data_IF_165131206159
#
_entry.id   IF_165131206159
#
_cell.length_a   1.000
_cell.length_b   1.000
_cell.length_c   1.000
_cell.angle_alpha   90.00
_cell.angle_beta   90.00
_cell.angle_gamma   90.00
#
_symmetry.space_group_name_H-M   'P 1'
#
loop_
_entity.id
_entity.type
_entity.pdbx_description
1 polymer ?
#
# COMPACT_ATOMS: atom_id res chain seq x y z
N UNK A 1 -6.46 -14.10 -3.71
CA UNK A 1 -5.34 -15.21 -2.84
C UNK A 1 -4.63 -14.19 -2.23
N UNK A 2 -4.05 -12.98 -2.98
CA UNK A 2 -3.09 -12.03 -2.43
C UNK A 2 -3.50 -10.79 -1.56
N UNK A 3 -5.01 -10.49 -2.23
CA UNK A 3 -5.85 -9.48 -1.15
C UNK A 3 -5.79 -9.68 0.24
N UNK A 4 -6.32 -11.27 0.29
CA UNK A 4 -6.69 -12.08 1.74
C UNK A 4 -5.38 -11.81 2.55
N UNK A 5 -3.94 -12.29 2.00
CA UNK A 5 -2.59 -12.02 2.68
C UNK A 5 -2.64 -10.90 2.91
N UNK A 6 -2.40 -10.18 2.57
CA UNK A 6 -2.04 -8.84 2.67
C UNK A 6 -3.03 -8.40 3.66
N UNK A 7 -4.63 -8.31 3.79
CA UNK A 7 -5.03 -7.92 4.41
C UNK A 7 -5.14 -8.68 6.10
N UNK A 8 -4.34 -10.01 6.10
CA UNK A 8 -4.44 -10.65 7.15
C UNK A 8 -2.89 -9.64 7.74
N UNK A 9 -1.58 -9.64 6.83
CA UNK A 9 -0.44 -8.88 7.47
C UNK A 9 -0.72 -7.67 7.98
N UNK A 10 -1.59 -6.71 7.38
CA UNK A 10 -2.13 -5.80 7.64
C UNK A 10 -2.45 -5.18 9.02
N UNK A 11 -3.89 -6.08 9.51
CA UNK A 11 -4.01 -6.67 10.92
C UNK A 11 -3.17 -6.96 11.51
N UNK A 12 -2.37 -7.83 11.46
CA UNK A 12 -0.76 -8.89 11.94
C UNK A 12 0.55 -7.21 12.61
N UNK A 13 1.05 -6.43 11.45
CA UNK A 13 1.40 -6.16 11.11
C UNK A 13 1.37 -4.00 11.42
N UNK A 14 -0.15 -3.70 10.92
CA UNK A 14 -0.32 -2.41 11.41
C UNK A 14 -2.15 -2.49 11.98
N UNK A 15 -1.91 -3.31 13.38
CA UNK A 15 -3.77 -3.19 13.57
C UNK A 15 -4.01 -1.76 13.73
N UNK A 16 -3.34 -0.81 13.95
CA UNK A 16 -4.30 0.36 14.10
C UNK A 16 -4.80 1.16 12.89
N UNK A 17 -3.78 1.38 12.03
CA UNK A 17 -4.36 1.21 10.46
C UNK A 17 -5.45 0.74 9.89
N UNK A 18 -5.43 -0.74 9.97
CA UNK A 18 -6.17 -1.57 9.87
C UNK A 18 -7.46 -1.35 10.73
N UNK A 19 -7.20 -1.28 11.73
CA UNK A 19 -8.73 -0.96 12.38
C UNK A 19 -8.99 0.50 12.27
N UNK A 20 -8.61 1.39 11.84
CA UNK A 20 -9.01 2.65 11.67
C UNK A 20 -9.27 2.23 10.04
N UNK A 21 -8.99 2.11 8.81
CA UNK A 21 -9.64 1.42 7.91
C UNK A 21 -11.04 0.96 7.79
N UNK A 22 -11.20 -0.15 9.06
CA UNK A 22 -12.32 -0.93 9.19
C UNK A 22 -13.37 0.38 9.74
N UNK A 23 -12.91 1.36 10.81
CA UNK A 23 -14.20 2.01 11.38
C UNK A 23 -14.53 2.87 10.24
N UNK A 24 -14.02 3.34 8.97
CA UNK A 24 -14.07 4.36 8.16
C UNK A 24 -14.68 3.61 7.03
N UNK A 25 -15.10 2.51 7.28
CA UNK A 25 -15.35 1.41 5.88
C UNK A 25 -14.56 1.41 4.99
N UNK A 26 -13.20 2.20 4.75
CA UNK A 26 -12.31 2.43 3.54
C UNK A 26 -11.88 0.74 2.88
N UNK A 27 -12.14 0.91 1.36
CA UNK A 27 -11.32 -0.71 1.05
C UNK A 27 -9.91 -0.33 0.19
N UNK A 28 -8.91 -0.22 1.26
CA UNK A 28 -7.85 -0.46 0.85
C UNK A 28 -7.75 -1.56 -0.62
N UNK A 29 -8.25 -2.51 -0.68
CA UNK A 29 -7.89 -3.74 -1.11
C UNK A 29 -7.73 -2.96 -2.89
N UNK A 30 -9.04 -2.44 -3.37
CA UNK A 30 -9.15 -1.69 -4.67
C UNK A 30 -7.54 -1.07 -5.08
N UNK A 31 -6.75 -0.37 -3.89
CA UNK A 31 -5.65 0.23 -4.27
C UNK A 31 -4.34 -0.55 -4.38
N UNK A 32 -4.38 -1.58 -3.38
CA UNK A 32 -3.14 -2.30 -3.18
C UNK A 32 -3.66 -3.43 -4.22
N UNK A 33 -4.38 -3.75 -5.41
CA UNK A 33 -5.10 -4.52 -6.10
C UNK A 33 -4.46 -4.31 -7.53
N UNK A 34 -3.91 -2.94 -7.73
CA UNK A 34 -3.66 -2.68 -9.07
C UNK A 34 -2.30 -2.28 -8.51
N UNK A 35 -1.67 -2.10 -7.15
CA UNK A 35 -0.17 -2.45 -7.15
C UNK A 35 0.56 -3.96 -7.71
N UNK A 36 0.11 -4.75 -6.76
CA UNK A 36 0.31 -6.24 -6.92
C UNK A 36 0.07 -6.59 -8.26
N UNK A 37 -1.19 -6.03 -9.21
CA UNK A 37 -0.71 -6.61 -10.58
C UNK A 37 0.18 -6.02 -11.43
N UNK A 38 0.38 -4.77 -11.25
CA UNK A 38 1.38 -3.91 -12.06
C UNK A 38 2.84 -4.28 -11.58
N UNK A 39 2.74 -4.78 -10.01
CA UNK A 39 4.42 -4.70 -9.67
C UNK A 39 5.11 -3.32 -9.51
N UNK A 40 3.83 -2.49 -8.91
CA UNK A 40 4.32 -1.10 -9.21
C UNK A 40 5.06 -0.63 -10.03
N UNK A 41 4.43 -1.07 -10.98
CA UNK A 41 5.17 -0.40 -12.55
C UNK A 41 4.25 1.00 -12.56
N UNK A 42 3.53 1.32 -12.42
CA UNK A 42 2.62 1.89 -12.88
C UNK A 42 1.76 3.01 -11.18
N UNK A 43 2.76 2.68 -10.19
CA UNK A 43 3.17 3.47 -9.16
C UNK A 43 3.77 3.76 -8.68
N UNK A 44 5.10 3.59 -8.82
CA UNK A 44 6.86 3.71 -8.41
C UNK A 44 7.76 4.53 -10.00
N UNK A 45 8.15 5.36 -9.24
CA UNK A 45 9.66 5.89 -10.07
C UNK A 45 10.08 5.23 -10.88
N UNK A 46 10.96 5.14 -12.09
CA UNK A 46 11.84 4.16 -12.40
C UNK A 46 13.28 3.80 -11.80
N UNK A 47 13.44 4.29 -10.58
CA UNK A 47 15.03 4.31 -9.84
C UNK A 47 14.35 3.34 -8.61
N UNK A 48 13.37 3.83 -7.89
CA UNK A 48 12.70 2.94 -6.73
C UNK A 48 12.31 1.68 -7.24
N UNK A 49 11.31 1.48 -8.57
CA UNK A 49 10.79 0.48 -9.23
C UNK A 49 12.12 -0.74 -9.54
N UNK A 50 13.24 -0.11 -10.06
CA UNK A 50 14.56 -1.05 -10.25
C UNK A 50 14.52 -2.13 -9.55
N UNK A 51 14.86 -0.80 -8.07
CA UNK A 51 15.35 -2.07 -6.90
C UNK A 51 14.30 -2.87 -5.86
N UNK A 52 12.74 -2.33 -6.70
CA UNK A 52 11.61 -3.37 -6.65
C UNK A 52 11.78 -4.60 -7.16
N UNK A 53 11.81 -4.50 -8.16
CA UNK A 53 12.16 -5.23 -9.68
C UNK A 53 13.03 -6.66 -9.30
N UNK A 54 14.50 -5.42 -8.80
CA UNK A 54 15.74 -6.71 -8.35
C UNK A 54 15.53 -7.58 -7.07
N UNK A 55 15.33 -7.00 -6.29
CA UNK A 55 14.44 -7.86 -4.89
C UNK A 55 13.41 -8.92 -5.28
N UNK A 56 12.36 -8.26 -5.66
CA UNK A 56 11.12 -9.21 -6.55
C UNK A 56 11.77 -10.82 -7.50
N UNK A 57 13.01 -10.13 -8.24
CA UNK A 57 13.26 -11.49 -9.06
C UNK A 57 13.97 -12.19 -8.43
N UNK A 58 15.01 -11.39 -7.35
CA UNK A 58 15.73 -12.50 -6.34
C UNK A 58 15.31 -13.45 -5.29
N UNK A 59 14.17 -12.49 -4.24
CA UNK A 59 13.16 -13.11 -3.36
C UNK A 59 12.17 -13.81 -3.83
N UNK A 60 11.33 -13.24 -4.60
CA UNK A 60 9.83 -13.64 -5.34
C UNK A 60 8.69 -12.53 -5.08
N UNK A 61 8.08 -13.28 -4.77
CA UNK A 61 6.38 -12.23 -4.96
C UNK A 61 5.93 -11.69 -3.03
N UNK A 62 6.97 -12.27 -2.40
CA UNK A 62 6.66 -11.68 -0.68
C UNK A 62 7.49 -10.37 -0.90
N UNK A 63 8.18 -10.16 -1.59
CA UNK A 63 8.69 -8.44 -1.79
C UNK A 63 7.79 -7.28 -2.22
N UNK A 64 6.70 -7.63 -2.74
CA UNK A 64 5.50 -6.80 -3.05
C UNK A 64 4.80 -6.38 -2.23
N UNK A 65 4.38 -7.32 -1.17
CA UNK A 65 3.58 -7.36 0.03
C UNK A 65 4.33 -6.64 1.22
N UNK A 66 5.55 -7.04 1.21
CA UNK A 66 7.04 -5.73 2.15
C UNK A 66 6.82 -4.65 1.78
N UNK A 67 7.06 -4.29 0.33
CA UNK A 67 6.95 -2.77 -0.13
C UNK A 67 5.92 -2.13 0.46
N UNK A 68 4.40 -3.12 -0.07
CA UNK A 68 2.83 -2.05 0.16
C UNK A 68 3.02 -1.66 1.45
N UNK A 69 3.45 -2.88 2.81
CA UNK A 69 3.29 -2.93 4.29
C UNK A 69 4.18 -1.25 4.44
N UNK A 70 5.49 -1.27 4.01
CA UNK A 70 6.14 -0.43 4.52
C UNK A 70 5.79 1.12 3.97
N UNK A 71 5.32 0.87 2.65
CA UNK A 71 4.30 2.31 2.27
C UNK A 71 3.61 2.46 2.96
N UNK A 72 2.18 2.04 3.57
CA UNK A 72 1.09 2.26 4.43
C UNK A 72 1.51 2.47 5.74
N UNK A 73 2.75 1.94 6.39
CA UNK A 73 3.58 1.94 7.53
C UNK A 73 3.67 4.16 7.46
N UNK A 74 4.86 4.03 6.42
CA UNK A 74 5.53 5.36 6.45
C UNK A 74 4.41 6.56 6.08
N UNK A 75 3.48 6.17 6.01
CA UNK A 75 2.18 6.93 6.08
C UNK A 75 1.38 6.74 6.73
N UNK A 76 1.24 6.32 7.77
CA UNK A 76 0.24 5.55 9.04
C UNK A 76 0.05 6.81 9.74
N UNK A 77 1.28 7.57 10.30
CA UNK A 77 0.34 8.86 10.70
C UNK A 77 -0.32 10.24 10.00
N UNK A 78 -0.03 9.83 9.09
CA UNK A 78 -0.95 11.02 8.43
C UNK A 78 -2.42 10.38 7.78
N UNK A 79 -2.14 8.70 7.80
CA UNK A 79 -3.74 8.37 7.57
C UNK A 79 -4.84 8.21 8.62
N UNK A 80 -3.91 8.10 9.82
CA UNK A 80 -4.92 8.42 11.29
C UNK A 80 -5.34 9.53 11.45
N UNK A 81 -4.63 10.33 11.21
CA UNK A 81 -5.24 12.16 11.29
C UNK A 81 -6.57 11.80 10.31
N UNK A 82 -6.27 11.12 9.40
CA UNK A 82 -7.99 11.91 8.57
C UNK A 82 -9.38 11.28 9.27
N UNK A 83 -10.38 11.51 9.48
CA UNK A 83 -11.69 11.07 9.98
C UNK A 83 -12.63 10.89 9.41
N UNK A 84 -12.42 10.41 7.93
CA UNK A 84 -13.57 10.71 6.94
C UNK A 84 -13.20 9.71 5.80
N UNK A 85 -13.89 8.84 5.36
CA UNK A 85 -13.68 7.45 4.17
C UNK A 85 -13.25 8.10 2.89
N UNK A 86 -13.98 9.38 2.42
CA UNK A 86 -13.93 9.79 1.08
C UNK A 86 -12.13 10.72 0.96
N UNK A 87 -12.12 11.45 2.59
CA UNK A 87 -10.57 12.14 3.03
C UNK A 87 -9.18 10.58 2.77
N UNK A 88 -9.41 9.88 3.31
CA UNK A 88 -8.89 8.75 3.51
C UNK A 88 -8.73 8.09 1.90
N UNK A 89 -9.34 7.75 0.86
CA UNK A 89 -9.43 7.32 0.07
C UNK A 89 -8.71 8.29 -0.60
N UNK A 90 -9.10 9.69 -1.08
CA UNK A 90 -8.59 10.91 -1.58
C UNK A 90 -7.13 10.60 -1.61
N UNK A 91 -6.63 10.38 -0.20
CA UNK A 91 -5.31 10.98 0.10
C UNK A 91 -4.76 9.46 -0.02
N UNK A 92 -5.10 8.33 -0.20
CA UNK A 92 -4.87 6.68 -0.48
C UNK A 92 -4.13 7.22 -2.36
N UNK A 93 -5.23 7.67 -3.32
CA UNK A 93 -4.87 8.16 -4.42
C UNK A 93 -3.92 8.94 -4.91
N UNK A 94 -3.85 9.79 -4.04
CA UNK A 94 -3.15 11.05 -4.09
C UNK A 94 -1.45 10.56 -3.60
N UNK A 95 -0.93 10.25 -2.69
CA UNK A 95 -0.08 9.34 -1.97
C UNK A 95 0.03 8.23 -3.51
N UNK A 96 -0.66 7.56 -4.20
CA UNK A 96 -0.25 6.71 -5.04
C UNK A 96 0.83 7.32 -6.07
N UNK A 97 -0.01 8.54 -6.43
CA UNK A 97 0.40 9.08 -7.41
C UNK A 97 1.81 9.89 -7.35
N UNK A 98 1.69 10.62 -5.86
CA UNK A 98 3.34 11.34 -4.87
C UNK A 98 4.29 10.11 -5.42
N UNK A 99 4.25 8.61 -5.18
CA UNK A 99 5.21 7.84 -5.21
C UNK A 99 5.59 7.52 -6.99
N UNK A 100 4.50 8.07 -7.62
CA UNK A 100 5.13 8.03 -9.44
C UNK A 100 5.84 9.09 -9.65
N UNK A 101 5.97 10.26 -9.44
CA UNK A 101 5.91 11.69 -9.36
C UNK A 101 7.67 12.02 -8.42
N UNK A 102 7.87 11.10 -7.44
CA UNK A 102 9.15 11.59 -6.54
C UNK A 102 10.63 11.02 -7.40
#
# INVERSE_FOLDING_TARGET
>A
VDQRVFRDLMSEKLPRLHTHFEQYKVDYTLITFNWFLVVFVDSVVSDILFKIWDSFLYEGPKVIFRFALALFKYKEEEILKLQDSMSIFKYLRYFTRTILDA
#
